data_IF_528590521737
#
_entry.id   IF_528590521737
#
_cell.length_a   1.000
_cell.length_b   1.000
_cell.length_c   1.000
_cell.angle_alpha   90.00
_cell.angle_beta   90.00
_cell.angle_gamma   90.00
#
_symmetry.space_group_name_H-M   'P 1'
#
loop_
_entity.id
_entity.type
_entity.pdbx_description
1 polymer ?
#
# COMPACT_ATOMS: atom_id res chain seq x y z
N UNK A 1 -22.72 6.52 8.59
CA UNK A 1 -21.93 6.73 7.45
C UNK A 1 -22.22 5.79 6.51
N UNK A 2 -21.83 6.32 4.96
CA UNK A 2 -22.34 5.83 3.31
C UNK A 2 -21.70 4.76 3.67
N UNK A 3 -22.94 3.63 3.22
CA UNK A 3 -22.09 1.92 2.76
C UNK A 3 -20.72 2.50 1.80
N UNK A 4 -20.90 3.31 0.63
CA UNK A 4 -19.81 3.50 -0.31
C UNK A 4 -18.75 3.69 0.61
N UNK A 5 -18.57 4.30 1.77
CA UNK A 5 -16.96 4.94 2.20
C UNK A 5 -16.40 3.71 2.95
N UNK A 6 -16.93 2.39 3.33
CA UNK A 6 -16.88 1.01 3.53
C UNK A 6 -16.58 0.33 2.93
N UNK A 7 -17.36 0.31 1.70
CA UNK A 7 -16.61 -0.49 0.49
C UNK A 7 -14.99 -0.06 -0.23
N UNK A 8 -15.12 1.64 -0.02
CA UNK A 8 -13.67 1.98 -0.79
C UNK A 8 -12.55 1.36 0.52
N UNK A 9 -13.27 1.63 1.47
CA UNK A 9 -12.15 1.41 2.83
C UNK A 9 -11.69 0.04 3.05
N UNK A 10 -12.46 -0.96 2.60
CA UNK A 10 -12.29 -2.73 1.78
C UNK A 10 -11.57 -2.62 1.00
N UNK A 11 -11.91 -1.97 -0.23
CA UNK A 11 -11.06 -2.08 -1.64
C UNK A 11 -9.41 -1.83 -1.36
N UNK A 12 -9.83 -0.42 -0.41
CA UNK A 12 -7.91 -0.26 0.01
C UNK A 12 -7.28 -1.14 0.55
N UNK A 13 -7.99 -1.87 1.35
CA UNK A 13 -7.11 -2.70 2.68
C UNK A 13 -6.99 -4.09 1.73
N UNK A 14 -8.00 -4.84 0.92
CA UNK A 14 -7.56 -5.61 -0.11
C UNK A 14 -6.47 -5.55 -1.29
N UNK A 15 -6.28 -4.26 -1.46
CA UNK A 15 -5.28 -3.86 -2.45
C UNK A 15 -4.17 -3.52 -1.74
N UNK A 16 -3.63 -3.33 -0.14
CA UNK A 16 -2.51 -2.60 0.49
C UNK A 16 -2.28 -4.59 0.56
N UNK A 17 -3.07 -5.56 1.33
CA UNK A 17 -2.67 -6.91 1.32
C UNK A 17 -2.02 -7.68 -0.24
N UNK A 18 -2.81 -7.42 -1.03
CA UNK A 18 -1.82 -8.14 -2.68
C UNK A 18 -0.76 -6.85 -2.77
N UNK A 19 -0.98 -6.05 -2.54
CA UNK A 19 0.90 -6.06 -2.52
C UNK A 19 1.42 -6.26 -1.71
N UNK A 20 1.36 -6.36 -0.99
CA UNK A 20 2.30 -7.52 0.63
C UNK A 20 2.67 -8.45 -0.11
N UNK A 21 1.18 -9.58 -0.49
CA UNK A 21 1.38 -10.87 -1.23
C UNK A 21 2.54 -10.89 -2.53
N UNK A 22 1.89 -9.73 -3.18
CA UNK A 22 2.90 -9.43 -4.25
C UNK A 22 4.62 -9.47 -4.03
N UNK A 23 4.86 -8.75 -3.13
CA UNK A 23 6.47 -8.60 -2.40
C UNK A 23 6.51 -9.91 -1.65
N UNK A 24 6.06 -10.62 -1.18
CA UNK A 24 5.99 -11.64 -0.53
C UNK A 24 6.81 -12.94 -1.47
N UNK A 25 5.74 -12.86 -2.89
CA UNK A 25 6.10 -13.60 -3.71
C UNK A 25 7.56 -13.52 -4.50
N UNK A 26 8.10 -12.42 -4.80
CA UNK A 26 8.99 -11.90 -4.91
C UNK A 26 10.51 -12.03 -4.60
N UNK A 27 9.68 -11.84 -3.10
CA UNK A 27 10.85 -11.99 -1.70
C UNK A 27 11.54 -13.63 -1.90
N UNK A 28 10.50 -14.13 -1.91
CA UNK A 28 10.42 -15.80 -2.33
C UNK A 28 11.14 -16.45 -3.39
N UNK A 29 10.83 -15.98 -4.35
CA UNK A 29 11.58 -16.14 -5.49
C UNK A 29 13.28 -16.12 -6.12
N UNK A 30 13.48 -17.25 -5.39
CA UNK A 30 14.95 -17.28 -5.78
C UNK A 30 15.80 -16.18 -6.84
N UNK A 31 16.29 -14.90 -6.88
CA UNK A 31 16.51 -14.55 -8.28
C UNK A 31 16.12 -13.04 -8.32
N UNK A 32 15.13 -12.25 -6.79
CA UNK A 32 14.88 -10.70 -6.81
C UNK A 32 15.70 -9.65 -7.09
N UNK A 33 16.09 -9.07 -8.82
CA UNK A 33 17.08 -7.94 -8.40
C UNK A 33 16.72 -6.63 -7.42
N UNK A 34 17.28 -6.88 -6.43
CA UNK A 34 17.67 -5.34 -5.47
C UNK A 34 16.43 -4.58 -5.95
N UNK A 35 16.84 -4.30 -7.27
CA UNK A 35 15.80 -2.64 -7.40
C UNK A 35 14.53 -3.23 -7.71
N UNK A 36 13.84 -4.35 -8.03
CA UNK A 36 12.47 -4.54 -7.97
C UNK A 36 11.99 -4.38 -6.63
N UNK A 37 13.34 -4.82 -5.57
CA UNK A 37 12.24 -4.61 -4.18
C UNK A 37 12.71 -3.62 -3.62
N UNK A 38 13.39 -2.37 -4.50
CA UNK A 38 12.97 -0.83 -4.15
C UNK A 38 12.55 0.03 -4.77
N UNK A 39 11.82 -0.51 -5.94
CA UNK A 39 11.08 0.08 -6.58
C UNK A 39 9.65 -0.32 -5.64
N UNK A 40 9.42 -1.36 -5.36
CA UNK A 40 7.97 -1.77 -4.54
C UNK A 40 8.07 -1.08 -3.46
N UNK A 41 9.37 -0.64 -2.78
CA UNK A 41 9.75 0.44 -1.39
C UNK A 41 9.50 1.59 -1.97
N UNK A 42 9.57 2.37 -2.60
CA UNK A 42 9.26 3.79 -3.36
C UNK A 42 7.90 3.76 -3.41
N UNK A 43 7.29 2.49 -4.52
CA UNK A 43 5.86 2.66 -4.57
C UNK A 43 4.99 2.26 -2.92
N UNK A 44 5.71 1.70 -2.10
CA UNK A 44 5.01 1.56 -0.82
C UNK A 44 4.97 3.01 -0.42
N UNK A 45 6.37 3.50 -0.43
CA UNK A 45 6.32 4.91 0.87
C UNK A 45 5.88 5.98 -0.01
N UNK A 46 5.18 6.14 -1.22
CA UNK A 46 4.27 7.14 -2.15
C UNK A 46 3.13 6.76 -1.72
N UNK A 47 2.54 5.61 -1.29
CA UNK A 47 1.07 5.13 -0.57
C UNK A 47 1.35 5.37 0.60
N UNK A 48 1.97 5.56 1.27
CA UNK A 48 2.27 5.89 3.04
C UNK A 48 2.39 7.26 2.94
N UNK A 49 2.75 8.01 2.51
CA UNK A 49 2.85 9.22 2.62
C UNK A 49 1.46 10.63 1.88
N UNK A 50 0.73 9.47 0.85
CA UNK A 50 -0.43 10.02 0.35
C UNK A 50 -1.35 9.84 2.06
N UNK A 51 -1.35 8.54 2.18
CA UNK A 51 -2.44 7.99 3.55
C UNK A 51 -2.16 9.09 4.59
N UNK A 52 -0.84 9.78 5.21
CA UNK A 52 -0.33 10.52 6.07
C UNK A 52 -1.10 12.05 5.77
N UNK A 53 -0.45 12.84 4.56
CA UNK A 53 -0.87 14.16 3.97
C UNK A 53 -2.82 13.91 4.09
N UNK A 54 -3.55 13.11 2.95
CA UNK A 54 -4.75 13.01 4.03
C UNK A 54 -5.35 13.33 5.68
N UNK A 55 -4.39 12.35 6.38
CA UNK A 55 -4.82 11.97 7.76
C UNK A 55 -4.35 13.62 8.14
N UNK A 56 -3.68 13.91 7.98
CA UNK A 56 -2.74 15.53 8.66
C UNK A 56 -4.23 16.30 7.50
N UNK A 57 -4.64 16.66 6.29
CA UNK A 57 -5.54 17.08 5.85
C UNK A 57 -7.26 17.28 6.53
N UNK A 58 -7.17 16.09 7.18
CA UNK A 58 -8.55 15.91 8.44
C UNK A 58 -7.77 16.24 9.26
N UNK A 59 -7.08 16.36 9.75
CA UNK A 59 -6.44 16.68 11.22
C UNK A 59 -6.42 15.58 12.31
N UNK A 60 -6.38 14.62 11.57
CA UNK A 60 -6.15 13.18 12.58
C UNK A 60 -4.64 12.98 12.98
N UNK A 61 -3.52 13.63 12.67
CA UNK A 61 -2.75 13.71 12.95
C UNK A 61 -2.05 15.20 12.60
#
# INVERSE_FOLDING_TARGET
MKETNLKIAQQDIEDALKTVEDIEKVINEDGSSKDIIKEKFESLNKKVKKLEDILKSEGII
#
